data_IF_644539661410
#
_entry.id   IF_644539661410
#
_cell.length_a   1.000
_cell.length_b   1.000
_cell.length_c   1.000
_cell.angle_alpha   90.00
_cell.angle_beta   90.00
_cell.angle_gamma   90.00
#
_symmetry.space_group_name_H-M   'P 1'
#
loop_
_entity.id
_entity.type
_entity.pdbx_description
1 polymer ?
#
# COMPACT_ATOMS: atom_id res chain seq x y z
N UNK A 1 10.28 -21.54 -4.37
CA UNK A 1 9.98 -20.51 -5.04
C UNK A 1 10.27 -19.35 -4.62
N UNK A 2 11.09 -18.32 -4.16
CA UNK A 2 11.58 -17.12 -3.27
C UNK A 2 10.66 -15.87 -3.89
N UNK A 3 9.61 -15.80 -2.86
CA UNK A 3 8.72 -14.69 -2.89
C UNK A 3 9.75 -13.71 -2.50
N UNK A 4 9.94 -12.92 -4.25
CA UNK A 4 10.25 -11.33 -4.35
C UNK A 4 9.17 -10.65 -4.12
N UNK A 5 9.63 -10.04 -2.76
CA UNK A 5 8.71 -8.95 -2.68
C UNK A 5 8.87 -7.60 -2.88
N UNK A 6 7.80 -6.92 -3.83
CA UNK A 6 7.67 -6.06 -4.51
C UNK A 6 7.38 -4.53 -3.72
N UNK A 7 8.21 -3.60 -3.54
CA UNK A 7 8.10 -1.98 -2.08
C UNK A 7 7.34 -1.14 -3.33
N UNK A 8 5.92 -0.95 -2.80
CA UNK A 8 5.92 0.64 -4.06
C UNK A 8 5.77 1.84 -3.13
N UNK A 9 5.57 3.31 -3.20
CA UNK A 9 4.96 4.46 -2.76
C UNK A 9 4.08 5.04 -3.48
N UNK A 10 2.99 5.69 -2.68
CA UNK A 10 2.02 5.86 -2.96
C UNK A 10 2.18 8.00 -2.84
N UNK A 11 2.25 8.53 -3.72
CA UNK A 11 2.11 9.82 -3.72
C UNK A 11 0.85 10.52 -3.96
N UNK A 12 0.38 10.82 -2.51
CA UNK A 12 -1.43 10.91 -1.90
C UNK A 12 -1.99 10.37 -1.54
N UNK A 13 -2.88 10.52 -0.46
CA UNK A 13 -3.57 9.71 0.53
C UNK A 13 -5.02 10.52 0.66
N UNK A 14 -5.58 10.57 -0.88
CA UNK A 14 -6.81 11.12 -0.67
C UNK A 14 -7.85 10.06 -0.76
N UNK A 15 -8.70 10.24 -1.15
CA UNK A 15 -10.07 9.58 -1.84
C UNK A 15 -9.85 8.25 -2.40
N UNK A 16 -8.87 8.39 -3.76
CA UNK A 16 -8.57 7.73 -4.86
C UNK A 16 -7.30 6.82 -3.58
N UNK A 17 -6.34 7.29 -3.80
CA UNK A 17 -5.18 6.42 -2.18
C UNK A 17 -5.13 5.82 -1.54
N UNK A 18 -6.70 6.21 -1.20
CA UNK A 18 -7.22 5.21 0.33
C UNK A 18 -7.96 4.19 -0.64
N UNK A 19 -8.53 4.29 -1.49
CA UNK A 19 -9.45 3.27 -2.14
C UNK A 19 -8.09 2.36 -2.81
N UNK A 20 -6.84 2.53 -3.09
CA UNK A 20 -5.65 1.56 -4.16
C UNK A 20 -5.13 0.59 -2.85
N UNK A 21 -4.89 1.84 -1.79
CA UNK A 21 -4.41 0.69 -0.80
C UNK A 21 -5.45 -0.25 -0.21
N UNK A 22 -6.61 0.06 0.37
CA UNK A 22 -7.38 -0.83 0.65
C UNK A 22 -7.64 -2.24 -0.48
N UNK A 23 -7.86 -1.84 -1.53
CA UNK A 23 -8.20 -2.72 -2.86
C UNK A 23 -6.66 -3.59 -3.45
N UNK A 24 -5.77 -3.34 -2.92
CA UNK A 24 -4.28 -3.85 -3.09
C UNK A 24 -4.04 -4.92 -1.39
N UNK A 25 -4.25 -4.82 -0.56
CA UNK A 25 -4.51 -5.19 0.71
C UNK A 25 -5.39 -6.33 0.74
N UNK A 26 -6.34 -6.08 0.14
CA UNK A 26 -7.36 -7.34 0.12
C UNK A 26 -7.01 -8.13 -1.21
N UNK A 27 -6.91 -7.60 -2.16
CA UNK A 27 -6.63 -8.56 -3.23
C UNK A 27 -4.93 -9.38 -2.93
N UNK A 28 -4.51 -9.26 -1.95
CA UNK A 28 -3.12 -9.43 -2.26
C UNK A 28 -2.39 -10.54 -2.25
N UNK A 29 -3.35 -11.75 -1.74
CA UNK A 29 -3.29 -13.10 -2.35
C UNK A 29 -3.87 -13.46 -3.48
N UNK A 30 -4.91 -12.78 -4.04
CA UNK A 30 -5.18 -12.93 -5.76
C UNK A 30 -3.53 -12.34 -6.54
N UNK A 31 -3.31 -11.02 -6.28
CA UNK A 31 -2.27 -10.20 -6.99
C UNK A 31 -0.75 -11.62 -6.63
N UNK A 32 -1.02 -12.06 -5.58
CA UNK A 32 0.38 -12.95 -5.39
C UNK A 32 0.26 -14.15 -6.46
N UNK A 33 -1.23 -15.01 -6.34
CA UNK A 33 -1.20 -16.11 -7.32
C UNK A 33 -0.82 -15.77 -8.72
N UNK A 34 -1.03 -14.14 -9.30
CA UNK A 34 -1.11 -14.55 -10.52
C UNK A 34 0.38 -13.84 -10.90
N UNK A 35 0.47 -13.13 -10.32
CA UNK A 35 1.84 -12.26 -10.47
C UNK A 35 3.63 -13.20 -9.78
N UNK A 36 3.17 -13.73 -9.22
CA UNK A 36 4.02 -14.48 -8.28
C UNK A 36 5.11 -13.38 -7.11
N UNK A 37 4.40 -12.65 -7.11
CA UNK A 37 4.93 -11.02 -6.26
C UNK A 37 4.62 -11.31 -4.96
N UNK A 38 4.93 -10.52 -4.19
CA UNK A 38 4.60 -10.06 -2.44
C UNK A 38 4.78 -8.79 -2.90
N UNK A 39 3.28 -7.88 -2.80
CA UNK A 39 3.36 -6.23 -2.72
C UNK A 39 3.42 -5.60 -1.45
N UNK A 40 3.95 -5.01 -1.04
CA UNK A 40 4.72 -4.00 0.37
C UNK A 40 4.39 -2.49 0.14
N UNK A 41 3.31 -2.07 0.85
CA UNK A 41 3.38 -0.70 0.50
C UNK A 41 4.64 0.07 1.87
N UNK A 42 5.13 0.69 1.08
CA UNK A 42 6.82 0.94 2.07
C UNK A 42 6.93 2.58 2.44
N UNK A 43 6.19 3.39 1.38
CA UNK A 43 5.61 4.58 1.60
C UNK A 43 4.40 5.51 1.65
N UNK A 44 4.08 6.49 1.87
CA UNK A 44 3.04 7.23 1.67
C UNK A 44 3.54 8.97 1.48
N UNK A 45 3.49 9.78 0.62
CA UNK A 45 3.89 10.93 0.79
C UNK A 45 2.90 11.36 0.94
N UNK A 46 2.33 12.67 1.66
CA UNK A 46 1.45 13.32 1.33
C UNK A 46 2.00 15.31 2.31
N UNK A 47 1.17 15.40 1.85
CA UNK A 47 1.66 17.14 1.66
C UNK A 47 1.93 17.96 3.23
N UNK A 48 1.15 16.91 3.80
CA UNK A 48 0.98 17.17 5.42
C UNK A 48 0.72 15.60 6.33
N UNK A 49 1.99 15.90 7.40
CA UNK A 49 1.34 14.35 7.71
C UNK A 49 1.14 14.46 9.06
N UNK A 50 0.78 15.67 9.42
CA UNK A 50 0.15 15.94 11.10
C UNK A 50 -1.63 15.65 11.11
N UNK A 51 -1.74 15.70 9.80
CA UNK A 51 -3.75 15.45 9.50
C UNK A 51 -4.10 14.01 9.76
N UNK A 52 -4.97 13.63 10.22
CA UNK A 52 -5.19 11.96 10.67
C UNK A 52 -5.36 11.58 9.74
N UNK A 53 -5.15 9.75 9.76
CA UNK A 53 -4.82 9.14 8.34
C UNK A 53 -5.71 7.93 8.72
N UNK A 54 -7.17 7.89 9.25
CA UNK A 54 -7.23 6.16 9.99
C UNK A 54 -7.34 5.26 8.96
N UNK A 55 -7.13 4.24 9.77
CA UNK A 55 -6.67 2.94 8.81
C UNK A 55 -5.10 2.69 8.43
N UNK A 56 -4.08 3.65 8.56
CA UNK A 56 -2.95 3.67 8.34
C UNK A 56 -2.16 4.02 9.47
N UNK A 57 -1.08 2.24 9.79
CA UNK A 57 -0.34 2.96 10.67
C UNK A 57 0.75 3.41 10.10
N UNK A 58 1.17 4.60 11.28
CA UNK A 58 2.28 5.52 11.00
C UNK A 58 3.23 4.66 11.40
N UNK A 59 3.82 4.32 10.22
CA UNK A 59 5.29 3.68 10.11
C UNK A 59 6.64 4.95 10.03
N UNK A 60 6.52 5.98 11.44
CA UNK A 60 7.33 6.76 11.25
C UNK A 60 8.99 5.67 11.56
#
# INVERSE_FOLDING_TARGET
>A
MEKQTMRFAILGLGTVGKGVVKLLQESREMLHLKTGLNLELAKVLVRDASKPRPGLRDSR
#
